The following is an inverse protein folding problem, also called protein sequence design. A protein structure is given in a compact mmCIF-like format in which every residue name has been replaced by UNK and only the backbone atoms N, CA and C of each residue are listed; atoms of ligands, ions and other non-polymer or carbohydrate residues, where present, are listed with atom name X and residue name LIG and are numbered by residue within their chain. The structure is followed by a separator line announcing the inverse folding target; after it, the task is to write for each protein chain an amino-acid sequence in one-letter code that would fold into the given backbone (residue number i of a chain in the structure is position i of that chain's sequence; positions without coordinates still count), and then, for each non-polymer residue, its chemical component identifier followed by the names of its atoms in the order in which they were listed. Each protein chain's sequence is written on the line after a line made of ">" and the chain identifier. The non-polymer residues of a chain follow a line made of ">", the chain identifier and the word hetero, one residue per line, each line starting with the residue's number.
data_IF_259685662837
#
_entry.id   IF_259685662837
#
_cell.length_a   1.000
_cell.length_b   1.000
_cell.length_c   1.000
_cell.angle_alpha   90.00
_cell.angle_beta   90.00
_cell.angle_gamma   90.00
#
_symmetry.space_group_name_H-M   'P 1'
#
loop_
_entity.id
_entity.type
_entity.pdbx_description
1 polymer ?
#
# COMPACT_ATOMS: atom_id res chain seq x y z
N UNK A 1 22.35 22.32 19.96
CA UNK A 1 22.91 21.34 20.78
C UNK A 1 21.78 19.97 21.34
N UNK A 2 22.21 18.86 20.69
CA UNK A 2 21.34 17.66 21.13
C UNK A 2 21.03 17.93 22.79
N UNK A 3 19.59 17.81 22.80
CA UNK A 3 19.25 18.04 24.30
C UNK A 3 18.55 16.59 24.44
N UNK A 4 18.73 16.01 25.85
CA UNK A 4 18.13 14.73 26.16
C UNK A 4 16.91 14.44 26.83
N UNK A 5 16.66 16.19 27.43
CA UNK A 5 15.68 16.29 28.24
C UNK A 5 14.13 16.18 27.53
N UNK A 6 14.20 16.51 26.23
CA UNK A 6 13.26 16.49 25.22
C UNK A 6 12.70 15.20 24.60
N UNK A 7 14.13 14.26 24.59
CA UNK A 7 13.48 13.19 23.79
C UNK A 7 12.12 12.06 24.27
N UNK A 8 12.30 12.31 25.54
CA UNK A 8 11.22 11.21 26.42
C UNK A 8 9.61 11.84 26.09
N UNK A 9 9.21 12.95 26.50
CA UNK A 9 8.02 13.67 25.86
C UNK A 9 7.87 14.32 24.58
N UNK A 10 8.59 13.95 23.71
CA UNK A 10 8.93 14.21 22.13
C UNK A 10 8.53 11.98 21.95
N UNK A 11 8.90 11.71 22.52
CA UNK A 11 8.71 10.47 22.01
C UNK A 11 7.47 9.43 21.94
N UNK A 12 6.66 10.38 23.41
CA UNK A 12 5.45 10.31 23.43
C UNK A 12 4.39 10.91 22.89
N UNK A 13 5.11 12.04 21.90
CA UNK A 13 3.66 13.11 21.57
C UNK A 13 4.23 12.24 19.90
N UNK A 14 5.18 11.26 19.29
CA UNK A 14 5.06 10.82 18.60
C UNK A 14 4.57 9.68 17.98
N UNK A 15 4.83 8.47 19.45
CA UNK A 15 3.79 7.56 19.61
C UNK A 15 2.57 7.52 19.30
N UNK A 16 2.06 8.77 19.58
CA UNK A 16 0.34 8.72 19.09
C UNK A 16 0.22 8.87 17.78
N UNK A 17 1.17 9.00 17.18
CA UNK A 17 1.11 9.17 15.90
C UNK A 17 0.43 7.80 14.68
N UNK A 18 1.50 6.68 15.66
CA UNK A 18 1.94 5.51 15.16
C UNK A 18 0.83 4.86 15.27
N UNK A 19 -0.71 4.54 15.91
CA UNK A 19 -1.20 3.75 15.50
C UNK A 19 -2.11 4.55 14.40
N UNK A 20 -2.41 5.86 14.09
CA UNK A 20 -3.27 6.37 12.96
C UNK A 20 -2.78 5.67 11.80
N UNK A 21 -0.99 5.98 11.51
CA UNK A 21 0.53 5.62 10.60
C UNK A 21 -0.37 4.21 9.98
N UNK A 22 0.05 3.18 11.06
CA UNK A 22 -0.15 1.92 10.98
C UNK A 22 -1.79 1.49 10.24
N UNK A 23 -2.85 1.86 10.65
CA UNK A 23 -4.32 1.90 10.13
C UNK A 23 -4.39 2.68 8.93
N UNK A 24 -3.83 3.86 8.71
CA UNK A 24 -3.80 3.72 6.98
C UNK A 24 -2.95 3.51 6.06
N UNK A 25 -1.76 2.68 6.95
CA UNK A 25 -0.38 2.05 6.03
C UNK A 25 -1.75 0.31 5.87
N UNK A 26 -2.14 -0.23 6.40
CA UNK A 26 -2.83 -1.28 6.35
C UNK A 26 -3.82 -1.19 5.17
N UNK A 27 -4.76 0.18 5.61
CA UNK A 27 -5.63 0.16 4.84
C UNK A 27 -5.70 0.04 3.11
N UNK A 28 -4.41 1.09 3.21
CA UNK A 28 -4.05 1.18 1.73
C UNK A 28 -3.05 -0.25 1.15
N UNK A 29 -2.47 -0.52 2.02
CA UNK A 29 -1.92 -2.33 1.82
C UNK A 29 -3.01 -3.32 0.93
N UNK A 30 -4.05 -3.22 1.83
CA UNK A 30 -4.87 -3.91 1.69
C UNK A 30 -5.87 -3.33 0.33
N UNK A 31 -6.35 -2.48 0.01
CA UNK A 31 -6.80 -1.36 -1.26
C UNK A 31 -5.71 -1.88 -2.18
N UNK A 32 -4.30 -1.59 -2.52
CA UNK A 32 -3.77 -1.49 -3.21
C UNK A 32 -3.49 -3.14 -3.48
N UNK A 33 -3.25 -4.09 -2.12
CA UNK A 33 -3.30 -5.41 -2.49
C UNK A 33 -4.24 -6.37 -3.89
N UNK A 34 -5.01 -5.85 -3.52
CA UNK A 34 -6.53 -6.34 -4.03
C UNK A 34 -6.66 -5.55 -5.48
N UNK A 35 -6.42 -4.31 -5.80
CA UNK A 35 -6.47 -3.70 -7.16
C UNK A 35 -5.27 -4.17 -7.43
N UNK A 36 -4.22 -4.48 -7.25
CA UNK A 36 -3.52 -5.39 -8.19
C UNK A 36 -3.35 -6.16 -8.39
N UNK A 37 -3.62 -7.20 -7.48
CA UNK A 37 -4.19 -8.80 -7.47
C UNK A 37 -5.20 -8.51 -8.75
N UNK A 38 -6.07 -7.65 -8.97
CA UNK A 38 -7.17 -7.57 -10.08
C UNK A 38 -6.40 -7.33 -10.93
N UNK A 39 -5.25 -6.39 -10.77
CA UNK A 39 -4.65 -5.95 -12.57
C UNK A 39 -4.00 -7.17 -13.14
N UNK A 40 -3.15 -8.00 -12.23
CA UNK A 40 -2.26 -9.12 -12.60
C UNK A 40 -3.48 -9.87 -13.31
N UNK A 41 -4.62 -10.45 -12.61
CA UNK A 41 -5.15 -11.27 -13.19
C UNK A 41 -5.73 -11.10 -14.52
N UNK A 42 -6.32 -9.69 -14.92
CA UNK A 42 -6.88 -9.51 -16.08
C UNK A 42 -5.84 -9.30 -17.21
N UNK A 43 -4.16 -8.70 -16.89
CA UNK A 43 -3.24 -8.99 -17.89
C UNK A 43 -2.74 -10.47 -17.92
N UNK A 44 -3.13 -11.02 -17.10
CA UNK A 44 -2.95 -12.87 -17.11
C UNK A 44 -3.70 -13.72 -18.10
N UNK A 45 -4.96 -13.23 -17.65
CA UNK A 45 -6.01 -13.84 -18.83
C UNK A 45 -6.54 -13.29 -20.02
N UNK A 46 -5.41 -12.04 -20.48
CA UNK A 46 -5.71 -11.66 -21.61
C UNK A 46 -6.27 -10.64 -22.36
N UNK A 47 -7.27 -10.52 -21.49
CA UNK A 47 -8.78 -9.74 -21.98
C UNK A 47 -8.34 -8.32 -22.40
N UNK A 48 -8.61 -8.16 -23.98
CA UNK A 48 -7.79 -7.25 -24.89
C UNK A 48 -7.71 -5.76 -24.50
N UNK A 49 -9.12 -5.23 -24.40
CA UNK A 49 -9.47 -3.74 -23.84
C UNK A 49 -8.66 -3.68 -22.65
N UNK A 50 -9.50 -4.80 -21.20
CA UNK A 50 -8.70 -4.42 -20.32
C UNK A 50 -7.63 -4.46 -19.58
N UNK A 51 -6.87 -5.04 -20.55
CA UNK A 51 -5.35 -5.28 -20.49
C UNK A 51 -4.49 -4.23 -20.73
N UNK A 52 -5.48 -3.36 -21.95
CA UNK A 52 -4.81 -1.97 -22.49
C UNK A 52 -5.11 -0.96 -21.62
N UNK A 53 -6.09 -0.85 -21.06
CA UNK A 53 -6.38 -0.21 -20.38
C UNK A 53 -5.73 -0.28 -18.77
N UNK A 54 -5.29 -1.30 -18.52
CA UNK A 54 -4.31 -1.69 -16.90
C UNK A 54 -3.03 -1.36 -17.50
N UNK A 55 -2.79 -1.42 -18.61
CA UNK A 55 -1.01 -0.78 -19.05
C UNK A 55 -1.27 0.72 -19.09
N UNK A 56 -1.96 1.14 -19.73
CA UNK A 56 -1.95 3.05 -19.44
C UNK A 56 -2.15 3.38 -18.34
N UNK A 57 -3.01 2.15 -16.90
CA UNK A 57 -3.04 2.65 -16.03
C UNK A 57 -1.32 2.65 -14.91
N UNK A 58 -0.84 1.15 -15.10
CA UNK A 58 0.03 1.47 -14.85
C UNK A 58 1.51 2.06 -15.23
N UNK A 59 1.36 2.64 -16.84
CA UNK A 59 2.22 3.65 -17.13
C UNK A 59 1.90 5.02 -16.31
N UNK A 60 0.58 5.58 -16.41
CA UNK A 60 0.48 6.73 -15.55
C UNK A 60 0.79 6.92 -14.15
N UNK A 61 0.32 5.86 -13.37
CA UNK A 61 1.01 5.72 -11.78
C UNK A 61 2.16 5.42 -11.69
N UNK A 62 2.66 5.22 -12.28
CA UNK A 62 4.63 4.88 -12.35
C UNK A 62 4.71 5.97 -12.38
N UNK A 63 4.50 6.50 -13.81
CA UNK A 63 5.42 7.52 -14.26
C UNK A 63 5.22 8.92 -13.53
N UNK A 64 4.47 9.19 -13.00
CA UNK A 64 4.29 10.25 -12.20
C UNK A 64 4.76 10.26 -10.30
N UNK A 65 4.84 11.42 -9.99
CA UNK A 65 5.41 11.35 -8.69
C UNK A 65 4.12 11.52 -8.06
N UNK A 66 4.37 10.44 -6.43
CA UNK A 66 3.10 10.15 -5.72
C UNK A 66 2.58 11.45 -5.28
N UNK A 67 3.71 12.46 -4.84
CA UNK A 67 2.83 13.83 -4.64
C UNK A 67 2.06 14.53 -5.37
N UNK A 68 2.41 14.43 -6.46
CA UNK A 68 1.47 15.07 -7.66
C UNK A 68 0.24 14.39 -7.73
N UNK A 69 -0.27 12.91 -7.36
CA UNK A 69 -1.30 12.28 -7.35
C UNK A 69 -2.03 12.78 -6.24
N UNK A 70 -1.36 12.47 -4.78
CA UNK A 70 -1.92 13.53 -3.84
C UNK A 70 -2.53 14.14 -4.32
N UNK A 71 -1.65 15.59 -4.62
CA UNK A 71 -2.36 16.97 -5.02
C UNK A 71 -3.90 16.65 -6.31
N UNK A 72 -3.85 15.56 -6.96
CA UNK A 72 -4.19 15.63 -8.30
C UNK A 72 -5.94 15.15 -7.40
N UNK A 73 -5.48 13.89 -6.03
CA UNK A 73 -6.83 13.61 -5.78
C UNK A 73 -7.75 14.52 -4.68
N UNK A 74 -6.29 15.32 -3.86
CA UNK A 74 -7.27 16.45 -3.12
C UNK A 74 -7.61 17.48 -3.34
N UNK A 75 -7.25 17.98 -4.51
CA UNK A 75 -8.41 18.82 -5.61
C UNK A 75 -9.28 18.01 -6.81
N UNK A 76 -9.01 16.82 -7.02
CA UNK A 76 -10.23 16.60 -8.38
C UNK A 76 -11.12 15.50 -7.30
N UNK A 77 -10.57 14.93 -6.42
CA UNK A 77 -11.60 13.93 -6.00
C UNK A 77 -13.16 14.83 -5.41
N UNK A 78 -12.96 15.82 -4.50
CA UNK A 78 -14.58 16.51 -4.39
C UNK A 78 -14.80 17.14 -5.37
N UNK A 79 -14.11 17.22 -6.42
CA UNK A 79 -14.99 17.83 -7.87
C UNK A 79 -15.69 16.97 -8.74
N UNK A 80 -15.06 15.28 -8.41
CA UNK A 80 -15.18 14.34 -9.72
C UNK A 80 -16.46 13.73 -8.70
N UNK A 81 -16.53 13.83 -7.52
CA UNK A 81 -17.90 13.11 -6.40
C UNK A 81 -19.01 13.97 -6.13
N UNK A 82 -18.76 15.78 -6.35
CA UNK A 82 -19.72 16.79 -7.09
C UNK A 82 -20.62 16.35 -8.30
N UNK A 83 -19.47 16.21 -9.46
CA UNK A 83 -20.33 15.86 -10.49
C UNK A 83 -20.95 14.32 -11.27
N UNK A 84 -20.57 13.94 -10.68
CA UNK A 84 -21.36 12.17 -10.05
C UNK A 84 -22.47 12.43 -9.46
N UNK A 85 -22.49 13.08 -8.12
CA UNK A 85 -23.86 13.27 -7.49
C UNK A 85 -24.33 13.85 -8.46
N UNK A 86 -24.32 14.99 -9.14
CA UNK A 86 -25.40 16.26 -9.72
C UNK A 86 -25.98 15.04 -10.56
N UNK A 87 -24.99 14.31 -11.90
CA UNK A 87 -25.59 13.60 -12.92
C UNK A 87 -26.39 12.23 -12.00
N UNK A 88 -27.00 11.80 -11.01
CA UNK A 88 -27.38 10.83 -10.76
C UNK A 88 -28.89 11.65 -9.83
N UNK A 89 -28.35 12.79 -9.61
CA UNK A 89 -29.48 13.52 -8.87
C UNK A 89 -29.30 13.68 -7.26
N UNK A 90 -27.85 12.80 -6.65
CA UNK A 90 -27.88 12.54 -5.21
C UNK A 90 -27.18 14.06 -4.45
N UNK A 91 -27.71 14.45 -3.50
CA UNK A 91 -26.67 15.50 -2.55
C UNK A 91 -25.97 14.68 -1.74
N UNK A 92 -24.56 14.76 -2.06
CA UNK A 92 -23.41 14.71 -1.84
C UNK A 92 -22.39 16.25 -1.06
N UNK A 93 -22.19 16.50 0.13
CA UNK A 93 -21.35 17.07 0.18
C UNK A 93 -19.67 16.49 0.00
N UNK A 94 -19.53 16.98 -1.15
CA UNK A 94 -18.16 16.38 -1.92
C UNK A 94 -16.96 17.10 -1.08
N UNK A 95 -17.33 18.45 -0.44
CA UNK A 95 -15.98 18.88 0.23
C UNK A 95 -16.31 18.40 1.65
N UNK A 96 -16.84 17.93 2.45
CA UNK A 96 -16.86 17.18 3.70
C UNK A 96 -16.20 15.67 3.57
N UNK A 97 -15.06 15.00 2.54
CA UNK A 97 -14.64 14.13 1.93
C UNK A 97 -13.21 14.53 3.30
N UNK A 98 -12.97 13.37 4.32
CA UNK A 98 -11.49 13.92 5.16
C UNK A 98 -10.35 13.47 4.63
N UNK A 99 -9.32 14.14 4.28
CA UNK A 99 -8.13 14.28 4.06
C UNK A 99 -7.40 12.72 4.27
N UNK A 100 -7.74 11.72 5.12
CA UNK A 100 -7.30 10.61 5.13
C UNK A 100 -7.39 9.70 4.54
N UNK A 101 -9.11 9.80 3.61
CA UNK A 101 -9.87 9.18 2.84
C UNK A 101 -9.40 9.37 1.48
N UNK A 102 -8.97 10.39 1.38
CA UNK A 102 -8.20 11.26 0.07
C UNK A 102 -6.67 10.53 -0.54
N UNK A 103 -6.34 10.36 0.99
CA UNK A 103 -4.31 9.64 1.00
C UNK A 103 -5.23 8.42 0.67
N UNK A 104 -5.59 7.66 1.54
CA UNK A 104 -5.76 6.60 1.13
C UNK A 104 -6.19 6.44 -0.57
N UNK A 105 -7.13 6.44 -0.78
CA UNK A 105 -7.47 6.41 -2.19
C UNK A 105 -5.97 6.92 -3.40
N UNK A 106 -5.66 7.76 -2.76
CA UNK A 106 -4.65 8.64 -3.87
C UNK A 106 -3.31 7.30 -3.92
N UNK A 107 -2.88 7.48 -2.41
CA UNK A 107 -1.66 5.83 -2.75
C UNK A 107 -2.28 4.43 -3.10
N UNK A 108 -3.35 4.35 -2.56
CA UNK A 108 -4.00 2.68 -3.43
C UNK A 108 -3.75 2.88 -4.91
N UNK A 109 -4.08 3.94 -5.34
CA UNK A 109 -4.00 4.37 -6.41
C UNK A 109 -2.42 4.08 -7.31
N UNK A 110 -1.80 4.86 -6.60
CA UNK A 110 -0.27 4.63 -7.22
C UNK A 110 0.60 3.29 -6.83
N UNK A 111 0.01 2.33 -5.31
CA UNK A 111 0.80 1.14 -4.92
C UNK A 111 0.37 0.23 -6.14
N UNK A 112 -0.92 -0.18 -6.42
CA UNK A 112 -1.46 -0.94 -6.95
C UNK A 112 -1.03 -1.13 -7.81
N UNK A 113 -0.33 -0.30 -9.28
CA UNK A 113 0.04 0.12 -9.96
C UNK A 113 1.81 -1.01 -10.15
N UNK A 114 2.29 -0.93 -8.73
CA UNK A 114 3.43 -1.43 -8.68
C UNK A 114 3.30 -2.93 -7.98
N UNK A 115 2.11 -3.20 -7.10
CA UNK A 115 1.84 -4.28 -6.91
C UNK A 115 1.18 -5.33 -7.65
N UNK A 116 0.20 -4.81 -8.89
CA UNK A 116 -0.02 -5.69 -10.16
C UNK A 116 1.53 -6.26 -10.41
N UNK A 117 2.36 -5.85 -10.53
CA UNK A 117 4.04 -6.59 -10.78
C UNK A 117 4.15 -7.29 -10.05
N UNK A 118 4.03 -7.23 -9.12
CA UNK A 118 4.46 -8.20 -7.26
C UNK A 118 3.33 -9.46 -7.68
N UNK A 119 2.27 -9.36 -7.77
CA UNK A 119 1.37 -10.31 -8.26
C UNK A 119 1.88 -11.30 -9.60
N UNK A 120 1.81 -10.32 -10.75
CA UNK A 120 2.97 -11.05 -12.10
C UNK A 120 3.91 -11.55 -11.49
N UNK A 121 4.99 -10.93 -11.00
CA UNK A 121 6.04 -12.12 -11.08
C UNK A 121 5.80 -13.39 -10.29
N UNK A 122 5.16 -13.68 -9.20
CA UNK A 122 4.76 -14.17 -8.27
C UNK A 122 3.35 -15.49 -9.49
N UNK A 123 2.91 -15.23 -10.40
CA UNK A 123 2.03 -15.58 -11.18
C UNK A 123 2.98 -16.19 -12.59
N UNK A 124 4.03 -15.60 -12.39
CA UNK A 124 4.94 -16.49 -12.99
C UNK A 124 6.38 -17.19 -12.61
N UNK A 125 6.21 -17.10 -11.45
CA UNK A 125 7.06 -18.05 -10.99
C UNK A 125 6.75 -19.18 -10.67
N UNK A 126 5.27 -20.15 -10.90
CA UNK A 126 4.76 -20.93 -10.78
C UNK A 126 5.09 -21.69 -12.01
N UNK A 127 5.59 -22.93 -11.61
CA UNK A 127 5.83 -24.44 -12.85
C UNK A 127 4.84 -24.64 -13.70
N UNK A 128 4.79 -24.91 -14.68
CA UNK A 128 3.62 -25.40 -15.94
C UNK A 128 3.57 -26.11 -15.63
N UNK A 129 4.65 -27.28 -15.53
CA UNK A 129 4.48 -29.01 -15.40
C UNK A 129 4.06 -29.25 -13.90
N UNK A 130 3.96 -28.48 -12.62
CA UNK A 130 2.52 -28.95 -12.17
C UNK A 130 1.31 -28.33 -12.92
N UNK A 131 1.04 -27.67 -13.30
CA UNK A 131 -0.45 -27.45 -14.34
C UNK A 131 -0.66 -28.50 -15.00
N UNK A 132 0.19 -28.93 -15.52
CA UNK A 132 -0.01 -30.72 -16.23
C UNK A 132 -0.65 -32.06 -15.19
N UNK A 133 0.85 -31.89 -14.72
CA UNK A 133 0.44 -33.13 -13.91
C UNK A 133 -0.93 -32.58 -13.07
N UNK A 134 -1.13 -31.86 -12.86
CA UNK A 134 -2.46 -31.78 -11.75
C UNK A 134 -3.52 -32.08 -12.74
N UNK A 135 -3.91 -31.67 -13.91
CA UNK A 135 -4.87 -31.55 -14.78
C UNK A 135 -4.86 -33.08 -15.55
N UNK A 136 -3.60 -33.93 -15.45
CA UNK A 136 -3.50 -35.50 -15.70
C UNK A 136 -3.87 -36.00 -14.77
N UNK A 137 -4.05 -35.88 -13.62
CA UNK A 137 -4.89 -36.14 -12.64
C UNK A 137 -6.02 -36.22 -12.18
N UNK A 138 -7.06 -35.33 -13.22
CA UNK A 138 -8.35 -34.88 -13.16
C UNK A 138 -8.40 -33.62 -12.55
N UNK A 139 -8.06 -32.73 -12.00
CA UNK A 139 -7.99 -31.61 -11.40
C UNK A 139 -8.94 -30.67 -12.31
N UNK A 140 -9.96 -29.88 -12.46
CA UNK A 140 -10.79 -29.18 -12.69
C UNK A 140 -9.88 -27.82 -12.80
N UNK A 141 -9.43 -26.86 -13.81
CA UNK A 141 -8.79 -25.38 -13.67
C UNK A 141 -9.02 -24.89 -12.25
N UNK A 142 -10.22 -24.58 -11.75
CA UNK A 142 -11.20 -24.01 -10.47
C UNK A 142 -10.04 -24.48 -9.35
N UNK A 143 -10.29 -26.41 -9.67
CA UNK A 143 -9.42 -27.13 -7.91
C UNK A 143 -7.45 -27.05 -8.22
N UNK A 144 -7.33 -26.97 -9.90
CA UNK A 144 -5.74 -27.10 -10.21
C UNK A 144 -5.41 -25.24 -9.68
N UNK A 145 -6.15 -24.41 -9.50
CA UNK A 145 -5.86 -22.88 -9.26
C UNK A 145 -6.08 -22.48 -7.72
N UNK A 146 -7.07 -23.14 -6.61
CA UNK A 146 -7.44 -22.79 -5.70
C UNK A 146 -6.21 -23.62 -4.88
N UNK A 147 -6.25 -25.37 -5.12
CA UNK A 147 -5.38 -25.92 -4.23
C UNK A 147 -4.01 -26.13 -4.75
N UNK A 148 -3.40 -25.78 -5.71
CA UNK A 148 -1.85 -25.94 -6.12
C UNK A 148 -1.51 -24.41 -6.35
N UNK A 149 -1.82 -23.88 -7.46
CA UNK A 149 -1.42 -22.21 -8.05
C UNK A 149 -1.44 -21.79 -6.77
N UNK A 150 -2.89 -21.41 -6.13
CA UNK A 150 -3.09 -20.13 -5.37
C UNK A 150 -2.02 -20.22 -4.17
N UNK A 151 -2.08 -20.92 -3.59
CA UNK A 151 -1.16 -21.40 -2.03
C UNK A 151 0.02 -20.91 -2.65
N UNK A 152 1.26 -21.23 -3.80
CA UNK A 152 2.64 -21.35 -3.86
C UNK A 152 2.51 -19.90 -4.70
N UNK A 153 1.30 -19.18 -5.08
CA UNK A 153 1.42 -17.84 -5.49
C UNK A 153 1.90 -16.65 -4.52
N UNK A 154 1.03 -17.08 -3.37
CA UNK A 154 0.92 -16.26 -2.11
C UNK A 154 2.27 -16.46 -1.39
N UNK A 155 3.02 -17.23 -1.16
CA UNK A 155 3.88 -17.64 -0.85
C UNK A 155 5.36 -16.57 -1.80
N UNK A 156 5.28 -17.36 -2.70
CA UNK A 156 6.27 -16.68 -3.96
C UNK A 156 5.69 -14.91 -3.77
N UNK A 157 5.14 -14.25 -2.93
CA UNK A 157 4.41 -12.83 -3.22
C UNK A 157 5.14 -12.30 -1.89
N UNK A 158 5.34 -13.24 -0.85
CA UNK A 158 4.70 -12.47 0.55
C UNK A 158 6.41 -11.57 1.14
N UNK A 159 7.24 -12.05 0.78
CA UNK A 159 8.99 -10.51 0.35
C UNK A 159 8.33 -9.46 -0.26
N UNK A 160 7.91 -9.53 -1.80
CA UNK A 160 7.54 -8.55 -2.47
C UNK A 160 6.53 -7.52 -1.60
N UNK A 161 5.35 -7.93 -1.30
CA UNK A 161 4.49 -7.32 -0.66
C UNK A 161 5.04 -6.76 1.07
N UNK A 162 5.73 -7.69 1.58
CA UNK A 162 6.26 -7.01 3.02
C UNK A 162 7.45 -5.93 2.59
N UNK A 163 7.95 -5.46 1.26
CA UNK A 163 8.24 -4.89 0.36
C UNK A 163 7.64 -3.31 0.22
N UNK A 164 6.72 -4.05 -0.40
CA UNK A 164 5.56 -3.11 -0.74
C UNK A 164 4.89 -2.07 0.39
N UNK A 165 4.30 -3.04 1.75
CA UNK A 165 4.23 -2.05 2.75
C UNK A 165 4.77 -1.29 3.47
N UNK A 166 5.92 -1.74 2.88
CA UNK A 166 7.52 -0.70 3.70
C UNK A 166 7.28 0.59 2.59
N UNK A 167 7.21 0.46 1.43
CA UNK A 167 7.33 1.68 0.48
C UNK A 167 5.76 2.37 0.70
N UNK A 168 4.81 1.99 1.56
CA UNK A 168 3.32 2.83 1.75
C UNK A 168 3.73 3.36 2.90
N UNK A 169 4.54 2.90 4.11
CA UNK A 169 4.49 3.39 5.19
C UNK A 169 5.56 5.01 4.66
N UNK A 170 6.79 4.50 4.10
CA UNK A 170 7.35 6.00 3.36
C UNK A 170 6.71 6.75 2.77
N UNK A 171 5.61 6.43 1.93
CA UNK A 171 4.83 7.08 1.16
C UNK A 171 3.92 8.30 1.97
N UNK A 172 3.31 7.69 3.21
CA UNK A 172 2.32 8.41 4.24
C UNK A 172 3.40 9.12 4.62
N UNK A 173 4.56 9.78 4.57
CA UNK A 173 5.32 10.66 4.91
C UNK A 173 5.13 11.62 3.91
N UNK A 174 4.41 11.60 3.02
CA UNK A 174 3.63 12.96 2.14
C UNK A 174 2.35 12.97 2.32
N UNK A 175 1.51 12.97 3.45
CA UNK A 175 0.01 13.30 3.83
C UNK A 175 0.59 13.88 4.38
N UNK A 176 1.40 14.60 4.92
CA UNK A 176 1.45 16.04 5.55
C UNK A 176 1.12 17.19 4.86
N UNK A 177 1.32 16.73 3.10
CA UNK A 177 1.09 18.06 1.88
C UNK A 177 -0.39 18.12 2.22
N UNK A 178 -1.23 17.57 2.76
CA UNK A 178 -2.66 17.73 2.51
C UNK A 178 -2.87 17.30 4.10
N UNK A 179 -2.49 17.89 5.22
CA UNK A 179 -2.66 17.96 6.67
C UNK A 179 -3.27 16.59 7.06
N UNK A 180 -2.28 15.48 7.07
CA UNK A 180 -2.55 14.29 7.67
C UNK A 180 -1.49 14.21 8.40
N UNK A 181 -1.84 14.04 9.71
CA UNK A 181 -0.53 13.71 10.62
C UNK A 181 -0.23 12.12 10.78
N UNK A 182 1.33 12.21 10.56
CA UNK A 182 1.54 10.39 10.15
C UNK A 182 2.84 11.18 11.40
N UNK A 183 3.82 9.69 11.61
CA UNK A 183 4.70 9.46 12.44
C UNK A 183 5.65 10.79 11.84
N UNK A 184 5.67 10.81 10.71
CA UNK A 184 6.69 12.21 10.11
C UNK A 184 6.26 13.24 10.61
N UNK A 185 4.62 13.76 10.06
CA UNK A 185 4.03 15.35 10.67
C UNK A 185 4.31 15.36 11.97
N UNK A 186 3.71 14.45 12.90
CA UNK A 186 4.01 14.63 14.47
C UNK A 186 5.04 15.07 14.64
N UNK A 187 6.67 14.11 14.17
CA UNK A 187 8.03 14.50 14.44
C UNK A 187 7.92 16.14 13.78
N UNK A 188 7.62 16.70 12.85
CA UNK A 188 7.56 17.86 12.67
C UNK A 188 6.89 19.07 13.15
N UNK A 189 5.92 18.64 14.02
CA UNK A 189 4.95 19.57 14.59
C UNK A 189 5.58 19.71 15.88
N UNK A 190 6.16 18.20 16.08
CA UNK A 190 6.48 18.68 17.94
C UNK A 190 7.92 19.46 17.61
N UNK A 191 8.99 19.29 16.85
CA UNK A 191 10.01 20.13 16.61
C UNK A 191 9.67 21.09 16.61
N UNK A 192 8.60 21.35 15.73
CA UNK A 192 8.27 23.18 15.33
C UNK A 192 8.07 23.59 16.69
N UNK A 193 7.58 23.09 17.86
CA UNK A 193 7.34 23.57 19.12
C UNK A 193 8.32 24.10 20.22
N UNK A 194 9.12 23.19 20.14
CA UNK A 194 10.84 23.42 20.82
C UNK A 194 11.52 23.54 20.24
N UNK A 195 11.83 23.62 18.45
CA UNK A 195 13.24 24.00 17.74
C UNK A 195 14.07 22.46 17.68
N UNK A 196 13.62 21.42 18.60
CA UNK A 196 14.88 19.79 18.46
C UNK A 196 14.87 19.32 17.32
N UNK A 197 14.58 20.07 15.74
CA UNK A 197 14.48 18.96 14.95
C UNK A 197 15.16 17.81 14.53
N UNK A 198 16.48 17.67 15.27
CA UNK A 198 17.49 16.24 15.03
C UNK A 198 16.18 15.88 16.35
N UNK A 199 16.42 15.86 17.35
CA UNK A 199 15.99 14.60 18.25
C UNK A 199 14.77 13.99 17.74
N UNK A 200 13.67 14.98 17.42
CA UNK A 200 11.88 14.48 17.07
C UNK A 200 12.39 13.40 15.82
N UNK A 201 12.93 13.68 14.57
CA UNK A 201 13.30 13.11 13.18
C UNK A 201 14.26 12.25 13.74
N UNK A 202 15.06 11.69 14.40
CA UNK A 202 15.82 10.79 14.98
C UNK A 202 15.05 9.45 16.21
N UNK A 203 13.54 10.30 16.86
CA UNK A 203 12.48 9.25 17.77
C UNK A 203 11.93 8.82 16.70
N UNK A 204 11.63 9.44 15.00
CA UNK A 204 10.58 9.01 14.23
C UNK A 204 11.60 7.69 13.27
N UNK A 205 12.95 7.91 13.05
CA UNK A 205 13.71 6.82 12.56
C UNK A 205 13.26 5.84 13.71
N UNK A 206 13.32 5.90 14.99
CA UNK A 206 13.57 4.31 15.61
C UNK A 206 12.44 3.80 15.88
N UNK A 207 11.14 4.69 15.07
CA UNK A 207 9.40 4.10 14.82
C UNK A 207 9.85 3.33 13.49
N UNK A 208 10.38 4.15 12.46
CA UNK A 208 10.26 3.46 11.33
C UNK A 208 11.16 2.46 11.37
N UNK A 209 12.37 2.01 11.86
CA UNK A 209 13.17 0.98 11.89
C UNK A 209 12.24 -0.23 13.19
N UNK A 210 11.44 -0.02 14.01
CA UNK A 210 10.79 -0.46 14.33
C UNK A 210 9.91 -1.40 13.81
N UNK A 211 8.97 -0.82 13.54
CA UNK A 211 7.77 -1.34 12.69
C UNK A 211 8.26 -2.00 11.18
N UNK A 212 9.76 -1.58 10.78
CA UNK A 212 10.11 -2.18 9.36
C UNK A 212 10.85 -3.45 10.06
N UNK A 213 11.01 -3.86 10.89
CA UNK A 213 11.76 -4.99 12.16
C UNK A 213 10.71 -5.94 12.55
N UNK A 214 9.56 -5.51 12.63
CA UNK A 214 8.34 -6.13 12.78
C UNK A 214 7.68 -6.52 11.86
N UNK A 215 7.51 -5.53 10.44
CA UNK A 215 7.11 -6.66 9.37
C UNK A 215 7.74 -7.53 8.44
N UNK A 216 9.37 -7.11 8.41
CA UNK A 216 9.66 -8.26 7.65
C UNK A 216 10.34 -9.53 8.82
N UNK A 217 10.23 -9.65 9.72
CA UNK A 217 10.03 -10.81 11.16
C UNK A 217 8.62 -11.37 10.77
N UNK A 218 7.18 -10.94 10.54
CA UNK A 218 6.13 -11.57 10.45
C UNK A 218 6.36 -11.64 9.03
N UNK A 219 6.72 -11.71 7.86
CA UNK A 219 6.61 -11.87 6.51
C UNK A 219 7.75 -13.38 6.76
N UNK A 220 8.60 -13.13 7.00
CA UNK A 220 9.55 -13.92 7.12
C UNK A 220 9.09 -15.59 7.70
N UNK A 221 8.41 -15.42 9.00
CA UNK A 221 8.00 -16.13 9.47
C UNK A 221 6.41 -17.26 9.07
N UNK A 222 5.67 -16.11 8.24
CA UNK A 222 4.31 -16.45 7.60
C UNK A 222 5.13 -17.60 6.09
N UNK A 223 6.09 -16.52 5.77
CA UNK A 223 6.58 -17.17 4.46
C UNK A 223 7.15 -18.58 4.73
N UNK A 224 8.00 -18.83 5.93
CA UNK A 224 8.55 -19.99 6.61
C UNK A 224 7.81 -20.79 6.61
N UNK A 225 6.24 -20.31 7.16
CA UNK A 225 5.06 -21.87 7.70
C UNK A 225 4.52 -22.09 6.07
N UNK A 226 4.20 -21.11 5.46
CA UNK A 226 3.37 -21.62 4.66
C UNK A 226 4.41 -22.67 3.35
N UNK A 227 6.11 -22.48 3.52
CA UNK A 227 6.63 -23.09 2.51
C UNK A 227 6.64 -24.32 2.81
N UNK A 228 6.55 -25.05 4.31
CA UNK A 228 6.56 -26.44 4.80
C UNK A 228 5.48 -27.13 4.35
N UNK A 229 4.08 -26.26 4.20
CA UNK A 229 3.14 -27.11 3.52
C UNK A 229 2.82 -27.20 1.91
N UNK A 230 3.53 -26.57 1.15
CA UNK A 230 3.67 -26.38 -0.14
C UNK A 230 4.82 -27.25 -0.99
#
# INVERSE_FOLDING_TARGET
>A
MFDTEVLLPDFWSILDAVPVTLLMAVTVFICSTLLGGLFAYIEHQRIPLLRQLVMVYKIAFKGVPMVVVIFLAYYGLPSALHFFATLFNAEVNAHSLPNWVIIIVALSACVAAFQAEVWKGALNSFDSGQSDAALSLGYSGGQLFRRVMFPQIIVAAIPDLANAFMVIMKALSLAFAIEVVDIFAQAQLTAALNFYYLEAFLIAVVFYMVIAWVVTKFADMIEARLRVRT
#
